data_IF_886381234355
#
_entry.id   IF_886381234355
#
_cell.length_a   1.000
_cell.length_b   1.000
_cell.length_c   1.000
_cell.angle_alpha   90.00
_cell.angle_beta   90.00
_cell.angle_gamma   90.00
#
_symmetry.space_group_name_H-M   'P 1'
#
loop_
_entity.id
_entity.type
_entity.pdbx_description
1 polymer ?
#
# COMPACT_ATOMS: atom_id res chain seq x y z
N UNK A 1 -4.24 -22.76 -16.43
CA UNK A 1 -5.61 -22.12 -16.48
C UNK A 1 -5.95 -21.42 -15.25
N UNK A 2 -6.16 -20.34 -14.77
CA UNK A 2 -7.19 -19.86 -13.96
C UNK A 2 -8.40 -19.62 -14.18
N UNK A 3 -9.33 -20.19 -13.32
CA UNK A 3 -10.99 -19.88 -13.50
C UNK A 3 -11.42 -19.69 -12.61
N UNK A 4 -12.54 -18.79 -11.80
CA UNK A 4 -13.20 -18.77 -10.66
C UNK A 4 -14.37 -17.77 -10.87
N UNK A 5 -15.27 -17.45 -9.73
CA UNK A 5 -16.93 -16.95 -10.16
C UNK A 5 -16.61 -16.08 -9.04
N UNK A 6 -16.78 -14.96 -8.78
CA UNK A 6 -16.86 -13.50 -8.53
C UNK A 6 -17.95 -12.53 -8.38
N UNK A 7 -18.21 -11.87 -7.30
CA UNK A 7 -19.24 -10.38 -7.38
C UNK A 7 -18.67 -9.78 -7.42
N UNK A 8 -18.97 -8.56 -8.44
CA UNK A 8 -18.45 -7.71 -9.16
C UNK A 8 -18.22 -7.07 -8.81
N UNK A 9 -18.81 -6.55 -7.40
CA UNK A 9 -18.50 -5.62 -6.56
C UNK A 9 -17.42 -5.57 -5.27
N UNK A 10 -17.09 -7.20 -5.04
CA UNK A 10 -15.99 -7.23 -4.88
C UNK A 10 -14.80 -7.55 -4.88
N UNK A 11 -15.13 -7.43 -6.32
CA UNK A 11 -13.71 -7.54 -6.97
C UNK A 11 -13.65 -6.09 -7.13
N UNK A 12 -14.68 -5.18 -7.78
CA UNK A 12 -14.64 -4.10 -7.61
C UNK A 12 -13.62 -3.55 -6.44
N UNK A 13 -14.20 -4.04 -5.56
CA UNK A 13 -13.57 -3.27 -3.84
C UNK A 13 -12.73 -3.89 -3.89
N UNK A 14 -11.80 -4.50 -4.08
CA UNK A 14 -9.96 -4.92 -3.56
C UNK A 14 -9.58 -4.20 -5.12
N UNK A 15 -9.75 -4.24 -6.45
CA UNK A 15 -9.06 -3.35 -7.58
C UNK A 15 -9.31 -2.07 -6.76
N UNK A 16 -10.41 -1.22 -6.58
CA UNK A 16 -9.77 0.07 -5.58
C UNK A 16 -9.08 0.34 -4.65
N UNK A 17 -8.59 -1.22 -4.39
CA UNK A 17 -8.00 -0.85 -3.03
C UNK A 17 -5.81 -1.18 -3.18
N UNK A 18 -5.92 -2.02 -4.03
CA UNK A 18 -4.81 -1.86 -4.94
C UNK A 18 -4.00 -0.87 -6.02
N UNK A 19 -5.31 -1.01 -6.82
CA UNK A 19 -4.92 0.70 -7.56
C UNK A 19 -4.36 1.75 -6.75
N UNK A 20 -4.44 2.13 -5.70
CA UNK A 20 -3.99 3.05 -5.09
C UNK A 20 -2.40 3.50 -5.26
N UNK A 21 -1.74 2.60 -5.38
CA UNK A 21 -0.54 1.91 -5.84
C UNK A 21 0.32 1.83 -7.20
N UNK A 22 -0.39 1.40 -7.97
CA UNK A 22 -0.22 1.60 -9.35
C UNK A 22 -0.11 3.18 -9.76
N UNK A 23 0.92 3.40 -10.11
CA UNK A 23 0.81 4.62 -11.38
C UNK A 23 0.45 4.39 -12.62
N UNK A 24 0.73 5.81 -13.49
CA UNK A 24 -0.35 5.67 -14.84
C UNK A 24 1.24 5.88 -15.20
N UNK A 25 2.09 5.96 -14.92
CA UNK A 25 3.34 6.48 -15.97
C UNK A 25 4.59 5.45 -15.09
N UNK A 26 4.37 4.09 -15.25
CA UNK A 26 5.32 3.54 -14.42
C UNK A 26 7.22 3.11 -15.37
N UNK A 27 7.89 3.13 -14.64
CA UNK A 27 9.10 2.38 -15.69
C UNK A 27 9.31 1.21 -16.32
N UNK A 28 8.26 0.47 -15.67
CA UNK A 28 8.27 -0.73 -15.72
C UNK A 28 6.91 -1.21 -16.36
N UNK A 29 6.49 -1.30 -17.60
CA UNK A 29 4.95 -1.56 -18.13
C UNK A 29 4.31 -2.52 -17.50
N UNK A 30 5.03 -3.42 -16.67
CA UNK A 30 4.19 -4.74 -15.89
C UNK A 30 3.32 -4.29 -14.62
N UNK A 31 4.16 -2.77 -14.43
CA UNK A 31 3.33 -2.35 -13.39
C UNK A 31 2.37 -1.58 -13.24
N UNK A 32 2.33 -1.26 -14.55
CA UNK A 32 0.79 -1.22 -14.80
C UNK A 32 -0.49 -2.19 -14.62
N UNK A 33 -0.16 -3.31 -14.65
CA UNK A 33 -1.37 -4.56 -14.03
C UNK A 33 -1.38 -4.67 -12.64
N UNK A 34 -2.64 -5.35 -12.30
CA UNK A 34 -2.36 -5.86 -11.12
C UNK A 34 -2.27 -7.34 -11.22
N UNK A 35 -2.21 -8.17 -10.39
CA UNK A 35 -1.47 -9.36 -10.29
C UNK A 35 -2.83 -9.82 -9.43
N UNK A 36 -3.35 -11.25 -10.00
CA UNK A 36 -4.35 -11.76 -9.73
C UNK A 36 -4.10 -13.33 -9.14
N UNK A 37 -4.33 -13.82 -8.53
CA UNK A 37 -3.80 -15.09 -8.19
C UNK A 37 -5.16 -15.99 -6.97
N UNK A 38 -5.55 -16.86 -7.91
CA UNK A 38 -6.32 -17.77 -6.91
C UNK A 38 -5.89 -18.53 -5.98
N UNK A 39 -5.99 -18.47 -4.85
CA UNK A 39 -5.46 -20.08 -4.39
C UNK A 39 -6.69 -20.38 -2.85
N UNK A 40 -7.35 -21.62 -3.17
CA UNK A 40 -7.94 -21.85 -2.44
C UNK A 40 -9.52 -20.89 -2.56
N UNK A 41 -10.11 -20.80 -1.46
CA UNK A 41 -11.44 -19.78 -1.95
C UNK A 41 -11.73 -18.31 -1.96
N UNK A 42 -9.68 -17.70 -2.20
CA UNK A 42 -9.72 -16.17 -2.18
C UNK A 42 -9.08 -16.17 -3.16
N UNK A 43 -9.09 -14.58 -3.74
CA UNK A 43 -8.58 -14.19 -4.70
C UNK A 43 -7.71 -12.86 -4.37
N UNK A 44 -6.30 -13.70 -4.33
CA UNK A 44 -5.28 -12.45 -4.03
C UNK A 44 -5.17 -11.49 -4.72
N UNK A 45 -5.01 -10.07 -4.76
CA UNK A 45 -5.05 -9.24 -5.70
C UNK A 45 -3.85 -8.32 -5.32
N UNK A 46 -2.45 -8.01 -5.87
CA UNK A 46 -1.57 -7.12 -5.26
C UNK A 46 -1.35 -6.28 -6.87
N UNK A 47 -0.48 -4.85 -6.56
CA UNK A 47 -0.78 -3.85 -7.03
C UNK A 47 0.94 -3.18 -6.58
N UNK A 48 1.68 -2.52 -7.25
CA UNK A 48 2.66 -1.35 -7.37
C UNK A 48 3.45 -0.66 -7.95
N UNK A 49 4.15 0.48 -7.64
CA UNK A 49 5.00 1.72 -8.51
C UNK A 49 6.23 0.42 -8.20
N UNK A 50 6.94 0.04 -7.51
CA UNK A 50 8.04 -0.15 -7.57
C UNK A 50 8.63 -0.05 -5.98
N UNK A 51 7.90 1.06 -5.06
CA UNK A 51 8.30 1.63 -4.17
C UNK A 51 7.45 0.90 -3.05
N UNK A 52 5.98 1.15 -3.76
CA UNK A 52 4.63 0.92 -2.79
C UNK A 52 4.30 -0.43 -3.44
N UNK A 53 3.99 -0.97 -2.57
CA UNK A 53 2.81 -2.76 -2.52
C UNK A 53 1.76 -2.86 -2.32
N UNK A 54 0.95 -2.52 -2.53
CA UNK A 54 -0.75 -2.78 -1.76
C UNK A 54 -1.23 -4.55 -2.21
N UNK A 55 -1.28 -5.14 -1.37
CA UNK A 55 -1.85 -6.81 -1.80
C UNK A 55 -3.11 -6.16 -0.59
N UNK A 56 -4.08 -7.40 -1.09
CA UNK A 56 -5.62 -7.48 -0.62
C UNK A 56 -6.21 -8.68 -0.69
N UNK A 57 -6.64 -9.42 -0.05
CA UNK A 57 -7.88 -10.42 -0.34
C UNK A 57 -9.21 -10.87 -0.69
N UNK A 58 -10.07 -11.10 -1.32
CA UNK A 58 -11.37 -10.92 -1.88
C UNK A 58 -11.88 -12.56 -1.96
N UNK A 59 -12.67 -12.87 -1.19
CA UNK A 59 -13.52 -14.55 -1.29
C UNK A 59 -14.15 -14.62 -2.56
N UNK A 60 -13.97 -15.89 -3.17
CA UNK A 60 -14.51 -16.19 -4.59
C UNK A 60 -15.58 -17.06 -4.18
N UNK A 61 -16.47 -17.31 -5.01
CA UNK A 61 -17.82 -17.71 -4.81
C UNK A 61 -16.98 -19.56 -5.19
N UNK A 62 -16.20 -19.73 -6.15
CA UNK A 62 -15.52 -21.26 -6.61
C UNK A 62 -14.66 -20.81 -7.81
N UNK A 63 -13.42 -22.06 -7.73
CA UNK A 63 -12.50 -21.59 -8.51
C UNK A 63 -11.21 -22.50 -8.65
N UNK A 64 -10.48 -22.53 -9.52
CA UNK A 64 -9.45 -23.52 -9.81
C UNK A 64 -7.85 -22.30 -9.70
N UNK A 65 -7.18 -22.54 -9.30
CA UNK A 65 -5.73 -22.16 -8.25
C UNK A 65 -5.04 -21.81 -9.70
N UNK A 66 -4.26 -20.60 -9.78
CA UNK A 66 -3.56 -20.09 -10.61
C UNK A 66 -3.89 -18.58 -10.50
N UNK A 67 -2.74 -17.79 -11.75
CA UNK A 67 -2.30 -16.41 -11.69
C UNK A 67 -2.36 -16.08 -12.86
N UNK A 68 -2.76 -14.34 -13.15
CA UNK A 68 -2.12 -13.62 -14.11
C UNK A 68 -1.98 -12.37 -13.51
N UNK A 69 -1.06 -11.08 -14.51
CA UNK A 69 -1.31 -9.83 -14.57
C UNK A 69 -1.84 -9.26 -15.42
N UNK A 70 -2.77 -7.98 -15.22
CA UNK A 70 -3.91 -8.07 -16.22
C UNK A 70 -3.76 -6.30 -15.67
N UNK A 71 -3.78 -5.55 -17.10
CA UNK A 71 -3.80 -4.21 -16.83
C UNK A 71 -4.72 -3.59 -16.36
N UNK A 72 -4.74 -3.01 -14.98
CA UNK A 72 -5.86 -2.22 -14.10
C UNK A 72 -6.59 -1.63 -14.35
N UNK A 73 -6.20 -0.23 -15.91
CA UNK A 73 -6.94 0.42 -15.74
C UNK A 73 -7.61 -0.14 -16.57
N UNK A 74 -7.77 -0.87 -17.77
CA UNK A 74 -8.74 -1.99 -18.35
C UNK A 74 -9.63 -2.54 -17.93
N UNK A 75 -9.18 -3.14 -16.94
CA UNK A 75 -10.05 -4.07 -16.20
C UNK A 75 -10.84 -3.29 -15.41
N UNK A 76 -10.34 -2.27 -14.53
CA UNK A 76 -11.20 -1.62 -13.72
C UNK A 76 -12.27 -0.84 -14.12
N UNK A 77 -12.08 -0.35 -15.58
CA UNK A 77 -13.01 0.38 -16.28
C UNK A 77 -13.91 -0.43 -16.65
N UNK A 78 -13.86 -2.18 -17.30
CA UNK A 78 -14.38 -2.94 -17.38
C UNK A 78 -15.75 -2.71 -16.44
N UNK A 79 -15.29 -3.62 -15.36
CA UNK A 79 -15.72 -4.30 -13.83
C UNK A 79 -16.74 -3.26 -12.92
N UNK A 80 -16.46 -1.74 -13.19
CA UNK A 80 -16.98 -0.54 -12.51
C UNK A 80 -17.95 -0.24 -12.95
N UNK A 81 -18.64 -0.94 -14.32
CA UNK A 81 -19.88 -0.58 -15.05
C UNK A 81 -20.90 -1.44 -14.68
N UNK A 82 -20.59 -2.63 -14.34
CA UNK A 82 -20.85 -3.78 -14.57
C UNK A 82 -21.72 -3.63 -13.17
N UNK A 83 -23.01 -3.75 -13.05
CA UNK A 83 -24.07 -4.05 -11.83
C UNK A 83 -24.02 -5.06 -10.59
N UNK A 84 -24.27 -5.42 -9.88
CA UNK A 84 -24.30 -5.96 -9.10
C UNK A 84 -24.32 -7.50 -9.13
N UNK A 85 -23.50 -8.39 -9.39
CA UNK A 85 -23.44 -9.74 -10.18
C UNK A 85 -22.64 -10.86 -10.25
N UNK A 86 -22.59 -11.75 -10.00
CA UNK A 86 -22.16 -13.01 -9.89
C UNK A 86 -21.10 -12.64 -11.37
N UNK A 87 -19.76 -12.82 -11.76
CA UNK A 87 -19.48 -12.51 -13.14
C UNK A 87 -18.51 -13.99 -13.14
N UNK A 88 -17.90 -14.75 -13.79
CA UNK A 88 -17.27 -15.81 -14.39
C UNK A 88 -16.32 -15.15 -15.25
N UNK A 89 -14.26 -15.77 -14.33
CA UNK A 89 -13.42 -15.33 -14.68
C UNK A 89 -12.71 -16.75 -15.77
N UNK A 90 -12.04 -16.46 -16.42
CA UNK A 90 -11.36 -17.40 -17.06
C UNK A 90 -9.71 -17.00 -17.78
N UNK A 91 -8.66 -17.49 -17.52
CA UNK A 91 -7.26 -16.89 -18.27
C UNK A 91 -7.01 -18.39 -19.09
N UNK A 92 -6.96 -18.13 -20.28
CA UNK A 92 -6.58 -19.20 -21.20
C UNK A 92 -5.41 -18.67 -22.03
N UNK A 93 -4.24 -18.63 -22.02
CA UNK A 93 -3.15 -18.49 -22.95
C UNK A 93 -3.15 -17.45 -22.28
N UNK A 94 -2.23 -16.23 -23.25
CA UNK A 94 -2.62 -15.00 -22.94
C UNK A 94 -3.75 -14.12 -22.85
N UNK A 95 -5.02 -14.67 -22.37
CA UNK A 95 -6.30 -13.78 -22.60
C UNK A 95 -6.87 -14.21 -21.18
N UNK A 96 -7.53 -12.93 -20.44
CA UNK A 96 -8.10 -12.49 -19.40
C UNK A 96 -9.58 -12.66 -20.02
N UNK A 97 -10.70 -13.49 -19.99
CA UNK A 97 -12.13 -13.47 -20.06
C UNK A 97 -13.15 -12.91 -18.65
N UNK A 98 -13.83 -12.40 -19.06
CA UNK A 98 -14.61 -12.06 -18.25
C UNK A 98 -16.24 -12.41 -18.50
N UNK A 99 -16.84 -13.39 -18.53
CA UNK A 99 -18.41 -14.00 -18.57
C UNK A 99 -19.15 -13.06 -18.00
N UNK A 100 -20.74 -12.15 -17.85
CA UNK A 100 -21.26 -11.78 -16.67
C UNK A 100 -22.92 -11.89 -18.32
N UNK A 101 -23.85 -12.29 -17.02
CA UNK A 101 -25.47 -11.86 -17.86
C UNK A 101 -25.55 -11.77 -19.30
N UNK A 102 -25.42 -10.47 -19.86
CA UNK A 102 -25.49 -9.92 -21.31
C UNK A 102 -24.42 -10.04 -22.09
N UNK A 103 -23.47 -10.18 -22.08
CA UNK A 103 -21.89 -9.99 -22.21
C UNK A 103 -20.47 -11.39 -21.93
N UNK A 104 -19.55 -10.16 -23.04
CA UNK A 104 -18.33 -10.88 -21.89
C UNK A 104 -17.02 -10.23 -22.53
N UNK A 105 -16.19 -9.28 -21.90
CA UNK A 105 -15.09 -9.19 -22.17
C UNK A 105 -13.60 -10.17 -22.11
N UNK A 106 -13.14 -9.22 -23.31
CA UNK A 106 -11.28 -10.13 -23.16
C UNK A 106 -10.42 -9.20 -23.13
N UNK A 107 -9.41 -9.21 -22.70
CA UNK A 107 -7.93 -8.25 -21.98
C UNK A 107 -6.91 -9.19 -21.92
N UNK A 108 -5.73 -8.54 -22.67
CA UNK A 108 -4.28 -9.40 -23.41
C UNK A 108 -3.73 -9.54 -21.39
N UNK A 109 -3.10 -10.78 -20.88
CA UNK A 109 -2.42 -10.07 -19.66
C UNK A 109 -0.90 -10.26 -19.78
N UNK A 110 -0.30 -10.04 -19.17
CA UNK A 110 0.98 -10.01 -18.77
C UNK A 110 1.61 -10.83 -17.99
N UNK A 111 2.69 -11.90 -18.29
CA UNK A 111 3.79 -12.52 -17.81
C UNK A 111 3.62 -12.77 -15.94
N UNK A 112 2.90 -13.18 -15.53
CA UNK A 112 3.27 -13.25 -13.55
C UNK A 112 4.55 -13.48 -13.25
N UNK A 113 5.26 -13.54 -13.56
CA UNK A 113 6.68 -13.88 -13.47
C UNK A 113 7.71 -13.06 -13.85
N UNK A 114 7.13 -12.32 -14.31
CA UNK A 114 7.98 -10.89 -14.90
C UNK A 114 7.36 -9.61 -13.97
N UNK A 115 7.13 -9.78 -13.17
CA UNK A 115 6.36 -8.98 -11.85
C UNK A 115 7.42 -8.87 -10.57
N UNK A 116 7.61 -7.35 -10.33
CA UNK A 116 8.94 -7.83 -9.17
C UNK A 116 8.18 -8.07 -8.18
N UNK A 117 8.59 -8.51 -7.49
CA UNK A 117 8.53 -8.83 -5.90
C UNK A 117 9.26 -8.13 -4.90
N UNK A 118 8.44 -7.81 -3.62
CA UNK A 118 9.28 -7.01 -2.68
C UNK A 118 9.25 -7.92 -1.52
N UNK A 119 10.21 -8.09 -0.50
CA UNK A 119 9.92 -8.95 0.68
C UNK A 119 9.17 -8.68 1.81
N UNK A 120 8.85 -9.18 2.49
CA UNK A 120 8.13 -8.79 3.84
C UNK A 120 9.12 -8.50 4.99
N UNK A 121 9.26 -7.34 5.52
CA UNK A 121 10.16 -7.09 6.86
C UNK A 121 10.31 -8.87 7.43
N UNK A 122 10.71 -9.05 7.86
CA UNK A 122 11.11 -9.98 9.03
C UNK A 122 11.44 -9.23 10.18
N UNK A 123 10.30 -8.58 11.08
CA UNK A 123 10.80 -8.00 12.06
C UNK A 123 9.27 -8.47 13.27
N UNK A 124 9.76 -8.23 14.45
CA UNK A 124 8.18 -8.32 15.32
C UNK A 124 7.63 -7.33 15.10
N UNK A 125 5.97 -7.90 15.25
CA UNK A 125 4.58 -7.11 14.77
C UNK A 125 4.48 -6.14 15.82
N UNK A 126 4.35 -4.71 15.56
CA UNK A 126 3.77 -3.61 16.50
C UNK A 126 2.17 -3.14 16.04
N UNK A 127 1.73 -3.27 16.96
CA UNK A 127 0.67 -2.40 16.93
C UNK A 127 0.61 -1.11 17.30
N UNK A 128 -0.21 -0.43 16.35
CA UNK A 128 -0.13 1.11 16.01
C UNK A 128 -1.62 1.26 15.84
N UNK A 129 -2.39 2.12 16.90
CA UNK A 129 -3.91 2.24 17.29
C UNK A 129 -3.99 3.86 17.06
N UNK A 130 -2.82 4.90 16.99
CA UNK A 130 -3.12 6.24 17.10
C UNK A 130 -2.38 6.66 15.63
N UNK A 131 -3.09 5.86 14.45
CA UNK A 131 -3.16 6.33 13.25
C UNK A 131 -2.97 7.52 12.66
N UNK A 132 -3.79 8.48 13.60
CA UNK A 132 -3.91 10.03 13.50
C UNK A 132 -2.98 11.02 13.26
N UNK A 133 -1.97 10.58 13.99
CA UNK A 133 -0.75 11.43 14.55
C UNK A 133 -0.09 11.25 13.04
N UNK A 134 0.09 9.80 12.80
CA UNK A 134 0.99 9.59 11.64
C UNK A 134 0.57 10.08 10.75
N UNK A 135 -0.42 10.28 10.16
CA UNK A 135 -1.46 11.11 9.08
C UNK A 135 -1.44 12.33 8.97
N UNK A 136 -1.14 13.44 10.41
CA UNK A 136 -1.27 14.25 10.80
C UNK A 136 0.09 15.03 10.19
N UNK A 137 1.35 14.09 10.49
CA UNK A 137 2.04 14.32 10.44
C UNK A 137 3.16 14.79 8.85
N UNK A 138 2.24 13.71 7.97
CA UNK A 138 2.05 13.84 6.82
C UNK A 138 1.94 15.49 5.92
N UNK A 139 1.12 16.10 7.03
CA UNK A 139 1.12 17.21 6.26
C UNK A 139 2.12 18.57 6.46
N UNK A 140 3.38 17.64 7.45
CA UNK A 140 4.28 18.94 7.54
C UNK A 140 5.65 18.32 7.22
N UNK A 141 5.77 17.71 6.49
CA UNK A 141 6.98 16.80 5.54
C UNK A 141 7.30 17.97 4.69
N UNK A 142 8.68 17.67 4.29
CA UNK A 142 9.58 18.67 3.30
C UNK A 142 8.99 17.78 1.90
N UNK A 143 9.11 19.34 0.91
CA UNK A 143 9.22 18.60 -0.39
C UNK A 143 10.74 19.02 -0.95
N UNK A 144 11.77 18.50 -0.49
CA UNK A 144 13.06 19.30 -0.78
C UNK A 144 14.11 18.00 -1.29
N UNK A 145 14.45 18.39 -2.68
CA UNK A 145 15.20 16.57 -3.08
C UNK A 145 16.88 16.94 -2.74
N UNK A 146 17.28 18.22 -1.80
CA UNK A 146 18.26 18.39 -1.08
C UNK A 146 18.01 17.65 -0.15
N UNK A 147 17.58 17.55 0.82
CA UNK A 147 17.19 17.04 2.34
C UNK A 147 16.20 15.96 2.33
N UNK A 148 16.20 14.84 1.16
CA UNK A 148 15.64 13.49 1.29
C UNK A 148 14.51 12.59 2.45
N UNK A 149 15.32 13.42 3.61
CA UNK A 149 15.02 12.51 4.81
C UNK A 149 13.78 13.57 5.27
N UNK A 150 13.50 14.53 5.02
CA UNK A 150 12.94 15.72 5.43
C UNK A 150 11.15 15.34 4.69
N UNK A 151 11.63 14.91 3.85
CA UNK A 151 10.09 14.32 2.71
C UNK A 151 9.22 13.25 3.47
N UNK A 152 9.67 12.90 4.47
CA UNK A 152 8.96 11.55 4.83
C UNK A 152 8.48 11.69 6.51
N UNK A 153 7.66 11.04 6.67
CA UNK A 153 7.23 10.78 8.28
C UNK A 153 8.48 9.98 9.01
N UNK A 154 9.13 10.39 10.19
CA UNK A 154 9.63 9.82 11.24
C UNK A 154 9.20 9.03 11.82
N UNK A 155 9.37 7.59 12.28
CA UNK A 155 9.03 6.94 13.56
C UNK A 155 10.34 6.87 14.17
N UNK A 156 9.74 7.69 15.24
CA UNK A 156 10.82 7.34 16.65
C UNK A 156 11.01 6.47 17.39
N UNK A 157 10.79 5.19 17.48
CA UNK A 157 10.56 4.40 18.81
C UNK A 157 11.78 4.04 20.19
N UNK A 158 12.82 5.48 20.24
CA UNK A 158 14.07 5.01 20.88
C UNK A 158 12.81 6.37 21.97
N UNK A 159 12.47 7.42 21.36
CA UNK A 159 11.47 8.21 22.03
C UNK A 159 9.67 8.01 22.28
N UNK A 160 9.31 7.37 21.33
CA UNK A 160 8.25 7.06 21.09
C UNK A 160 7.57 8.27 20.11
N UNK A 161 8.05 8.65 19.63
CA UNK A 161 7.34 9.94 19.00
C UNK A 161 7.42 9.67 17.51
N UNK A 162 6.24 10.29 16.42
CA UNK A 162 5.90 10.73 15.34
C UNK A 162 6.54 11.89 15.01
N UNK A 163 7.26 12.28 13.80
CA UNK A 163 7.89 13.44 13.73
C UNK A 163 7.88 13.78 12.18
N UNK A 164 7.61 14.98 12.12
CA UNK A 164 7.82 15.70 10.65
C UNK A 164 8.25 16.97 10.69
N UNK A 165 8.86 17.38 9.70
CA UNK A 165 9.19 19.37 9.44
C UNK A 165 9.32 19.39 7.77
N UNK A 166 9.60 20.69 7.62
CA UNK A 166 9.69 21.06 6.43
C UNK A 166 11.09 22.08 6.46
N UNK A 167 11.51 21.90 7.24
CA UNK A 167 12.35 23.26 8.07
C UNK A 167 11.44 24.51 8.82
N UNK A 168 10.56 24.70 8.53
CA UNK A 168 9.86 25.90 9.39
C UNK A 168 8.55 25.73 9.96
N UNK A 169 8.33 24.61 10.37
CA UNK A 169 7.11 24.26 10.97
C UNK A 169 7.43 22.59 11.26
N UNK A 170 7.45 22.16 12.89
CA UNK A 170 8.01 20.99 13.35
C UNK A 170 6.06 20.20 13.92
N UNK A 171 6.21 19.16 13.50
CA UNK A 171 5.08 18.33 13.75
C UNK A 171 5.84 17.38 15.02
N UNK A 172 5.50 17.18 16.34
CA UNK A 172 5.94 16.34 16.75
C UNK A 172 4.80 15.74 17.88
N UNK A 173 4.24 14.49 17.55
CA UNK A 173 3.52 13.73 18.68
C UNK A 173 3.91 13.65 20.38
N UNK A 174 3.40 13.12 21.21
CA UNK A 174 3.54 12.80 22.40
C UNK A 174 3.38 11.22 22.31
N UNK A 175 3.92 10.88 23.39
CA UNK A 175 4.90 9.03 23.05
C UNK A 175 3.67 8.65 22.97
N UNK A 176 3.28 8.28 21.78
CA UNK A 176 1.89 7.42 21.43
C UNK A 176 2.91 5.81 20.40
N UNK A 177 4.05 5.62 20.57
CA UNK A 177 4.71 4.53 19.66
C UNK A 177 5.68 3.92 20.94
N UNK A 178 5.49 2.51 20.69
CA UNK A 178 5.93 1.31 22.11
C UNK A 178 7.54 1.72 21.86
N UNK A 179 8.14 1.31 22.86
CA UNK A 179 9.77 1.88 23.00
C UNK A 179 10.65 0.69 22.51
N UNK A 180 11.31 0.90 21.94
CA UNK A 180 12.61 0.25 20.37
C UNK A 180 13.58 1.37 20.68
N UNK A 181 14.45 0.26 19.99
CA UNK A 181 16.03 1.34 19.37
C UNK A 181 15.63 1.59 18.37
N UNK A 182 14.94 2.06 17.16
CA UNK A 182 15.39 2.04 15.98
C UNK A 182 14.42 3.63 15.74
N UNK A 183 14.64 3.71 14.44
CA UNK A 183 13.87 4.87 13.72
C UNK A 183 13.68 4.65 12.54
N UNK A 184 12.94 5.27 11.73
CA UNK A 184 12.42 4.64 10.52
C UNK A 184 11.59 5.81 9.25
N UNK A 185 11.80 6.37 8.60
CA UNK A 185 11.31 7.31 7.72
C UNK A 185 10.36 6.85 6.33
N UNK A 186 8.85 6.99 6.70
CA UNK A 186 7.95 6.74 6.00
C UNK A 186 7.69 8.31 4.90
N UNK A 187 8.24 7.31 3.51
CA UNK A 187 7.92 8.17 2.58
C UNK A 187 6.77 8.77 2.22
N UNK A 188 6.10 9.92 1.39
CA UNK A 188 4.70 10.55 0.67
C UNK A 188 4.27 9.33 0.15
N UNK A 189 4.77 8.38 -0.73
CA UNK A 189 3.83 7.51 -1.32
C UNK A 189 3.35 6.35 0.00
N UNK A 190 4.35 6.14 0.93
CA UNK A 190 3.90 4.99 1.68
C UNK A 190 2.50 5.22 2.42
N UNK A 191 2.59 6.61 2.93
CA UNK A 191 1.69 7.35 4.12
C UNK A 191 0.45 7.72 2.83
N UNK A 192 0.94 8.02 1.77
CA UNK A 192 -1.05 7.74 1.08
C UNK A 192 -1.26 6.74 1.20
N UNK A 193 -0.35 5.59 0.73
CA UNK A 193 -1.23 4.43 0.72
C UNK A 193 -1.68 3.75 1.81
N UNK A 194 -1.65 4.44 3.10
CA UNK A 194 -2.37 3.87 4.61
C UNK A 194 -3.16 5.05 5.36
N UNK A 195 -3.50 6.26 4.28
CA UNK A 195 -4.62 6.95 4.20
C UNK A 195 -5.68 6.47 5.08
N UNK A 196 -6.03 6.01 4.33
CA UNK A 196 -7.63 4.98 4.44
C UNK A 196 -7.51 3.97 5.98
N UNK A 197 -6.39 3.42 6.44
CA UNK A 197 -6.15 2.47 7.53
C UNK A 197 -6.27 3.48 8.72
N UNK A 198 -7.72 3.04 9.41
CA UNK A 198 -7.69 3.45 10.84
C UNK A 198 -7.04 2.89 12.19
N UNK A 199 -6.47 1.79 11.95
CA UNK A 199 -5.42 0.64 12.53
C UNK A 199 -4.70 -0.25 11.80
N UNK A 200 -2.99 -0.44 12.33
CA UNK A 200 -2.20 -1.46 11.46
C UNK A 200 -1.16 -2.00 12.48
N UNK A 201 -1.02 -3.24 12.18
CA UNK A 201 0.00 -3.83 12.68
C UNK A 201 0.91 -3.49 11.90
N UNK A 202 2.42 -2.94 12.23
CA UNK A 202 3.57 -2.86 11.76
C UNK A 202 4.73 -3.85 12.07
N UNK A 203 5.64 -4.23 11.02
CA UNK A 203 6.89 -4.59 10.63
C UNK A 203 8.20 -4.11 10.06
N UNK A 204 9.30 -3.98 10.34
CA UNK A 204 9.80 -2.68 9.30
C UNK A 204 11.52 -3.30 9.53
N UNK A 205 12.56 -3.39 8.99
CA UNK A 205 13.97 -4.02 8.50
C UNK A 205 14.07 -2.31 7.83
N UNK A 206 15.89 -2.84 7.53
CA UNK A 206 16.35 -1.17 7.32
C UNK A 206 15.93 -0.66 5.90
N UNK A 207 15.17 -1.48 4.99
CA UNK A 207 14.50 -1.22 3.86
C UNK A 207 13.26 -0.61 3.79
N UNK A 208 12.26 -1.35 4.36
CA UNK A 208 11.00 -1.65 4.23
C UNK A 208 10.47 -1.77 5.58
N UNK A 209 8.97 -0.86 5.18
CA UNK A 209 7.88 -1.25 6.31
C UNK A 209 6.57 -2.09 5.70
N UNK A 210 6.41 -2.50 6.49
CA UNK A 210 4.74 -3.37 6.07
C UNK A 210 3.55 -2.86 7.09
N UNK A 211 2.70 -2.43 6.41
CA UNK A 211 1.56 -2.08 7.72
C UNK A 211 0.58 -3.28 7.16
N UNK A 212 -0.05 -3.69 8.16
CA UNK A 212 -1.04 -4.70 7.81
C UNK A 212 -2.47 -4.05 8.51
N UNK A 213 -3.49 -4.00 8.28
CA UNK A 213 -4.89 -4.61 8.21
C UNK A 213 -6.05 -5.45 7.85
N UNK A 214 -6.50 -5.60 8.55
CA UNK A 214 -7.22 -7.03 7.84
C UNK A 214 -6.30 -7.75 6.70
N UNK A 215 -7.17 -7.75 5.57
CA UNK A 215 -6.61 -8.43 4.27
C UNK A 215 -5.95 -7.85 3.74
N UNK A 216 -5.50 -6.29 4.43
CA UNK A 216 -5.39 -5.09 3.42
C UNK A 216 -3.18 -5.23 3.95
N UNK A 217 -2.57 -5.51 2.93
CA UNK A 217 -1.12 -5.26 3.36
C UNK A 217 -0.59 -4.21 2.29
N UNK A 218 0.08 -3.50 3.21
CA UNK A 218 0.99 -2.19 2.27
C UNK A 218 2.59 -2.33 2.85
N UNK A 219 3.07 -2.52 1.61
CA UNK A 219 5.09 -2.58 1.94
C UNK A 219 5.11 -1.20 1.19
N UNK A 220 5.99 -0.66 2.07
CA UNK A 220 6.59 0.58 1.48
C UNK A 220 8.20 0.22 1.51
N UNK A 221 9.00 1.32 0.61
CA UNK A 221 10.18 1.24 0.98
C UNK A 221 10.40 2.01 2.07
N UNK A 222 11.62 2.23 2.75
CA UNK A 222 11.71 3.30 3.28
C UNK A 222 12.74 4.51 3.22
N UNK A 223 12.61 5.91 3.56
CA UNK A 223 14.02 6.56 3.39
C UNK A 223 14.86 5.99 4.08
N UNK A 224 15.72 6.00 3.53
CA UNK A 224 17.37 5.89 3.84
C UNK A 224 18.32 6.81 4.29
N UNK A 225 18.36 7.28 5.76
CA UNK A 225 19.05 7.99 5.80
C UNK A 225 18.73 8.70 7.12
N UNK A 226 19.85 9.20 8.30
CA UNK A 226 19.49 9.95 8.93
C UNK A 226 18.62 11.31 9.54
N UNK A 227 17.52 11.17 10.19
CA UNK A 227 16.33 12.25 10.36
C UNK A 227 17.25 13.12 11.64
N UNK A 228 17.40 14.66 11.28
CA UNK A 228 17.62 16.09 12.04
C UNK A 228 17.03 15.68 13.45
N UNK A 229 18.66 15.71 14.17
CA UNK A 229 18.03 16.30 15.90
C UNK A 229 16.93 17.36 15.90
N UNK A 230 15.66 16.73 15.51
CA UNK A 230 14.26 17.82 16.16
C UNK A 230 14.32 18.21 17.72
N UNK A 231 14.54 17.51 18.63
CA UNK A 231 15.09 17.65 19.97
C UNK A 231 15.76 19.12 20.22
N UNK A 232 16.05 19.20 19.73
CA UNK A 232 17.59 20.82 19.38
C UNK A 232 16.71 21.86 19.07
N UNK A 233 15.83 22.21 18.67
CA UNK A 233 15.21 22.89 17.59
C UNK A 233 13.63 23.28 18.51
N UNK A 234 13.39 22.45 19.76
CA UNK A 234 11.98 22.45 20.35
C UNK A 234 12.34 24.15 21.47
N UNK A 235 11.98 24.95 21.49
CA UNK A 235 12.02 25.64 22.54
C UNK A 235 11.73 25.13 23.83
N UNK A 236 12.61 25.11 24.99
CA UNK A 236 12.56 25.00 26.27
C UNK A 236 11.80 25.49 27.14
N UNK A 237 11.75 27.51 26.71
CA UNK A 237 11.57 28.26 27.71
C UNK A 237 10.40 29.07 27.03
N UNK A 238 9.19 27.79 27.01
CA UNK A 238 8.12 29.15 26.00
C UNK A 238 7.21 29.65 27.12
N UNK A 239 7.01 30.94 27.29
CA UNK A 239 6.19 31.35 28.39
C UNK A 239 4.63 30.85 28.17
N UNK A 240 4.01 30.57 26.89
CA UNK A 240 3.20 30.60 25.87
C UNK A 240 3.14 29.30 25.63
N UNK A 241 1.87 27.97 26.32
CA UNK A 241 1.20 26.87 25.99
C UNK A 241 -0.11 27.24 25.85
N UNK A 242 -0.59 26.79 24.21
CA UNK A 242 -1.51 26.64 23.71
C UNK A 242 -2.38 25.55 23.58
#
# INVERSE_FOLDING_TARGET
NMRFIINSKDLLKGLNTVKKAIRNNNSLPILGCVVMEVKGEQLHLKGGDGEVYISTKVNILDGEDGGCAVPIKLLFDAVRNLPDIGIGISVEGNLFKCDYNNGSFELGIENIEEYPTVEAPDSEVIEITDTKSIKLAGSYVADDELRPVMNGVLLDFTLGHVVSSDGHKLYRSESILPNGEQMVIIPPNGLNAIKDMNSFEVSFDERNILFKNGDTVVISRLIEGRYPNYNSVIPTNNPYTY
#
